data_IF_568226413485
#
_entry.id   IF_568226413485
#
_cell.length_a   1.000
_cell.length_b   1.000
_cell.length_c   1.000
_cell.angle_alpha   90.00
_cell.angle_beta   90.00
_cell.angle_gamma   90.00
#
_symmetry.space_group_name_H-M   'P 1'
#
loop_
_entity.id
_entity.type
_entity.pdbx_description
1 polymer ?
#
# COMPACT_ATOMS: atom_id res chain seq x y z
N UNK A 1 22.66 32.15 22.04
CA UNK A 1 21.37 32.15 21.99
C UNK A 1 20.81 30.81 21.69
N UNK A 2 20.18 30.49 22.58
CA UNK A 2 19.67 29.16 22.04
C UNK A 2 17.86 29.36 22.09
N UNK A 3 17.13 28.90 21.02
CA UNK A 3 15.57 28.71 21.19
C UNK A 3 15.32 27.09 21.12
N UNK A 4 14.68 27.23 21.90
CA UNK A 4 14.20 25.83 22.54
C UNK A 4 13.32 25.84 21.42
N UNK A 5 12.99 24.26 20.86
CA UNK A 5 11.95 23.94 20.20
C UNK A 5 10.93 22.94 20.88
N UNK A 6 9.49 23.32 20.87
CA UNK A 6 8.60 22.51 21.78
C UNK A 6 8.01 21.49 21.19
N UNK A 7 8.08 20.15 21.63
CA UNK A 7 8.17 19.28 20.75
C UNK A 7 6.46 19.07 21.24
N UNK A 8 5.27 19.35 20.74
CA UNK A 8 4.35 19.29 20.75
C UNK A 8 3.73 17.45 20.68
N UNK A 9 4.05 16.85 21.52
CA UNK A 9 3.62 15.34 20.89
C UNK A 9 2.14 15.18 21.08
N UNK A 10 1.79 15.51 20.45
CA UNK A 10 -0.15 14.75 20.32
C UNK A 10 -0.69 13.45 20.37
N UNK A 11 -0.92 12.72 21.20
CA UNK A 11 -1.25 11.23 21.12
C UNK A 11 -2.51 11.20 20.59
N UNK A 12 -3.07 10.55 19.45
CA UNK A 12 -4.29 10.36 18.77
C UNK A 12 -4.11 8.76 18.12
N UNK A 13 -4.48 8.03 18.99
CA UNK A 13 -5.18 6.61 19.17
C UNK A 13 -6.40 6.86 17.67
N UNK A 14 -5.72 6.80 16.59
CA UNK A 14 -6.23 6.78 15.21
C UNK A 14 -6.40 5.57 15.09
N UNK A 15 -7.81 5.07 15.37
CA UNK A 15 -8.70 4.25 14.93
C UNK A 15 -8.35 3.95 12.95
N UNK A 16 -7.80 3.00 12.89
CA UNK A 16 -7.87 3.29 10.83
C UNK A 16 -9.39 2.78 10.52
N UNK A 17 -9.29 4.25 9.51
CA UNK A 17 -10.84 3.74 9.48
C UNK A 17 -10.98 2.45 8.09
N UNK A 18 -11.31 2.14 8.58
CA UNK A 18 -11.65 0.91 7.81
C UNK A 18 -12.76 0.73 6.71
N UNK A 19 -12.28 1.81 6.11
CA UNK A 19 -13.50 2.34 4.86
C UNK A 19 -12.94 1.73 3.66
N UNK A 20 -12.95 0.52 3.60
CA UNK A 20 -12.60 -0.06 1.70
C UNK A 20 -13.23 0.64 0.96
N UNK A 21 -12.82 1.40 0.79
CA UNK A 21 -13.04 2.62 -0.64
C UNK A 21 -13.05 1.76 -2.03
N UNK A 22 -14.23 1.97 -2.82
CA UNK A 22 -13.71 1.69 -3.53
C UNK A 22 -12.84 1.27 -4.58
N UNK A 23 -12.42 3.13 -4.60
CA UNK A 23 -10.88 3.85 -4.50
C UNK A 23 -9.85 2.93 -4.34
N UNK A 24 -9.76 1.74 -3.23
CA UNK A 24 -8.93 0.90 -2.83
C UNK A 24 -8.51 -0.05 -3.71
N UNK A 25 -9.60 -0.96 -4.43
CA UNK A 25 -9.86 -1.57 -5.18
C UNK A 25 -8.78 -1.63 -6.28
N UNK A 26 -9.42 -0.49 -7.01
CA UNK A 26 -9.22 -0.03 -8.19
C UNK A 26 -7.20 0.84 -8.14
N UNK A 27 -7.04 1.15 -7.03
CA UNK A 27 -5.73 1.84 -6.79
C UNK A 27 -4.74 0.15 -6.62
N UNK A 28 -5.10 -0.44 -5.91
CA UNK A 28 -4.76 -1.65 -5.83
C UNK A 28 -4.32 -3.06 -7.14
N UNK A 29 -5.40 -2.90 -7.97
CA UNK A 29 -5.54 -3.46 -9.29
C UNK A 29 -4.47 -2.52 -10.25
N UNK A 30 -4.51 -1.42 -9.92
CA UNK A 30 -3.62 -0.35 -10.71
C UNK A 30 -1.94 -0.57 -10.42
N UNK A 31 -1.80 -0.42 -9.02
CA UNK A 31 -0.52 -0.71 -8.51
C UNK A 31 0.04 -2.29 -8.79
N UNK A 32 -0.70 -3.25 -8.78
CA UNK A 32 -0.34 -4.79 -8.82
C UNK A 32 0.46 -4.53 -10.48
N UNK A 33 -0.85 -3.96 -11.72
CA UNK A 33 -0.15 -3.91 -13.43
C UNK A 33 1.16 -3.26 -13.25
N UNK A 34 0.97 -2.38 -12.43
CA UNK A 34 2.34 -1.30 -12.17
C UNK A 34 3.94 -1.98 -12.19
N UNK A 35 3.93 -2.78 -10.81
CA UNK A 35 4.79 -3.44 -10.12
C UNK A 35 5.02 -4.61 -11.21
N UNK A 36 4.28 -4.99 -11.75
CA UNK A 36 4.05 -6.49 -12.68
C UNK A 36 5.26 -6.00 -13.65
N UNK A 37 4.62 -4.74 -14.40
CA UNK A 37 5.81 -4.62 -15.80
C UNK A 37 7.07 -3.79 -14.61
N UNK A 38 7.09 -3.37 -14.07
CA UNK A 38 8.51 -2.79 -13.49
C UNK A 38 9.24 -4.21 -13.04
N UNK A 39 8.77 -5.21 -12.72
CA UNK A 39 9.04 -6.50 -12.51
C UNK A 39 9.82 -7.25 -13.79
N UNK A 40 8.99 -7.08 -15.01
CA UNK A 40 9.42 -7.60 -16.45
C UNK A 40 10.23 -7.05 -17.02
N UNK A 41 9.94 -4.86 -16.53
CA UNK A 41 11.18 -4.17 -17.22
C UNK A 41 12.68 -4.49 -16.94
N UNK A 42 12.85 -5.51 -15.53
CA UNK A 42 13.72 -5.42 -14.75
C UNK A 42 14.94 -6.29 -15.16
N UNK A 43 16.24 -5.99 -15.76
CA UNK A 43 17.07 -7.12 -15.49
C UNK A 43 17.72 -7.36 -14.22
N UNK A 44 17.49 -6.65 -13.40
CA UNK A 44 18.19 -7.48 -11.89
C UNK A 44 17.51 -8.59 -11.48
N UNK A 45 17.73 -9.75 -11.17
CA UNK A 45 16.94 -10.91 -9.99
C UNK A 45 16.50 -10.54 -9.20
N UNK A 46 17.23 -9.91 -8.34
CA UNK A 46 16.84 -9.36 -6.72
C UNK A 46 15.65 -8.03 -6.93
N UNK A 47 15.39 -6.96 -7.73
CA UNK A 47 14.71 -5.80 -8.33
C UNK A 47 13.84 -6.61 -8.62
N UNK A 48 13.70 -7.59 -9.71
CA UNK A 48 12.65 -8.34 -10.36
C UNK A 48 11.58 -9.33 -9.14
N UNK A 49 12.58 -10.01 -8.30
CA UNK A 49 11.57 -10.83 -7.22
C UNK A 49 11.04 -9.81 -6.21
N UNK A 50 11.09 -8.56 -5.86
CA UNK A 50 10.84 -7.32 -4.92
C UNK A 50 9.43 -6.88 -5.76
N UNK A 51 9.15 -6.52 -6.77
CA UNK A 51 8.29 -6.13 -7.37
C UNK A 51 7.15 -6.76 -7.43
N UNK A 52 7.81 -8.15 -7.98
CA UNK A 52 6.76 -9.38 -8.11
C UNK A 52 6.01 -9.79 -7.07
N UNK A 53 6.92 -9.37 -6.01
CA UNK A 53 6.36 -9.62 -4.18
C UNK A 53 4.96 -8.75 -3.84
N UNK A 54 5.58 -7.41 -3.89
CA UNK A 54 4.96 -6.66 -4.52
C UNK A 54 3.57 -6.88 -5.35
N UNK A 55 3.49 -6.85 -6.34
CA UNK A 55 2.37 -7.33 -7.00
C UNK A 55 1.61 -8.16 -6.24
N UNK A 56 2.06 -9.19 -6.20
CA UNK A 56 1.49 -10.42 -5.48
C UNK A 56 0.47 -9.85 -4.54
N UNK A 57 1.03 -8.99 -3.40
CA UNK A 57 1.01 -8.39 -2.08
C UNK A 57 -0.29 -7.37 -2.26
N UNK A 58 -0.17 -6.65 -3.58
CA UNK A 58 -1.74 -5.69 -4.68
C UNK A 58 -2.68 -6.43 -4.93
N UNK A 59 -2.15 -7.59 -5.46
CA UNK A 59 -3.16 -8.54 -5.75
C UNK A 59 -4.53 -8.89 -4.85
N UNK A 60 -3.56 -9.50 -3.40
CA UNK A 60 -3.93 -10.15 -2.31
C UNK A 60 -5.02 -8.65 -1.87
N UNK A 61 -4.47 -7.28 -1.59
CA UNK A 61 -5.28 -6.40 -1.33
C UNK A 61 -6.57 -5.84 -2.28
N UNK A 62 -6.39 -6.31 -3.09
CA UNK A 62 -7.39 -5.84 -4.59
C UNK A 62 -8.56 -6.93 -4.10
N UNK A 63 -8.36 -7.82 -4.08
CA UNK A 63 -9.18 -9.15 -3.47
C UNK A 63 -9.83 -8.65 -2.46
N UNK A 64 -9.40 -8.55 -1.64
CA UNK A 64 -9.69 -8.47 0.12
C UNK A 64 -10.88 -7.09 -0.30
N UNK A 65 -10.28 -6.35 -1.09
CA UNK A 65 -11.04 -4.85 -0.98
C UNK A 65 -12.42 -4.86 -1.85
N UNK A 66 -12.24 -5.70 -2.80
CA UNK A 66 -13.86 -6.65 -3.86
C UNK A 66 -14.65 -7.22 -3.13
N UNK A 67 -13.80 -8.02 -1.54
CA UNK A 67 -14.90 -8.95 -0.53
C UNK A 67 -15.91 -7.58 -0.10
N UNK A 68 -17.31 -8.23 -0.33
CA UNK A 68 -18.19 -7.15 0.57
C UNK A 68 -17.69 -7.83 2.02
N UNK A 69 -17.88 -6.48 2.93
CA UNK A 69 -17.51 -7.19 4.26
C UNK A 69 -19.07 -7.93 4.87
N UNK A 70 -18.43 -8.78 5.59
CA UNK A 70 -20.03 -9.71 6.21
C UNK A 70 -20.33 -8.92 7.16
N UNK A 71 -21.79 -8.79 7.41
CA UNK A 71 -22.41 -7.73 8.39
C UNK A 71 -22.27 -8.33 9.76
#
# INVERSE_FOLDING_TARGET
MRTAVPTDRKEGATRRPTVTRPDDHDYFTRREREERRLAAASRDGCVKRIHKRFADEYARRAERSAEPRPA
#
